data_IF_258062909559
#
_entry.id   IF_258062909559
#
_cell.length_a   1.000
_cell.length_b   1.000
_cell.length_c   1.000
_cell.angle_alpha   90.00
_cell.angle_beta   90.00
_cell.angle_gamma   90.00
#
_symmetry.space_group_name_H-M   'P 1'
#
loop_
_entity.id
_entity.type
_entity.pdbx_description
1 polymer ?
#
# COMPACT_ATOMS: atom_id res chain seq x y z
N UNK A 1 7.83 3.19 -19.23
CA UNK A 1 7.91 3.50 -18.00
C UNK A 1 7.58 2.04 -17.24
N UNK A 2 8.73 2.02 -16.32
CA UNK A 2 8.20 0.64 -15.46
C UNK A 2 7.98 1.11 -14.18
N UNK A 3 7.00 0.89 -13.52
CA UNK A 3 6.93 1.37 -11.79
C UNK A 3 7.32 0.08 -11.18
N UNK A 4 8.31 0.23 -10.32
CA UNK A 4 8.40 -0.96 -9.64
C UNK A 4 8.15 -0.53 -8.01
N UNK A 5 7.09 -1.22 -7.32
CA UNK A 5 6.66 -1.51 -6.23
C UNK A 5 6.87 -2.00 -5.24
N UNK A 6 7.24 -1.99 -3.98
CA UNK A 6 8.13 -3.02 -3.03
C UNK A 6 6.98 -3.29 -1.98
N UNK A 7 6.72 -4.33 -1.41
CA UNK A 7 5.82 -4.35 -0.59
C UNK A 7 6.74 -5.44 0.90
N UNK A 8 6.60 -5.20 1.83
CA UNK A 8 7.52 -5.63 2.62
C UNK A 8 7.03 -5.77 4.11
N UNK A 9 6.85 -7.30 4.74
CA UNK A 9 6.82 -7.00 6.52
C UNK A 9 8.14 -7.01 6.74
N UNK A 10 8.14 -6.10 7.44
CA UNK A 10 9.68 -5.52 8.20
C UNK A 10 10.17 -6.04 9.75
N UNK A 11 8.69 -7.36 9.89
CA UNK A 11 9.36 -7.68 11.42
C UNK A 11 9.08 -6.71 12.91
N UNK A 12 8.20 -6.72 13.48
CA UNK A 12 8.19 -5.95 14.64
C UNK A 12 9.09 -5.71 16.23
N UNK A 13 9.42 -7.31 15.77
CA UNK A 13 10.56 -7.96 16.87
C UNK A 13 11.60 -7.29 17.18
N UNK A 14 12.59 -7.04 18.30
CA UNK A 14 13.64 -6.17 18.43
C UNK A 14 14.43 -7.19 17.79
N UNK A 15 14.79 -8.57 17.82
CA UNK A 15 15.87 -9.43 17.07
C UNK A 15 16.32 -8.96 16.23
N UNK A 16 18.08 -8.66 17.06
CA UNK A 16 18.58 -8.10 15.12
C UNK A 16 18.09 -6.72 14.31
N UNK A 17 17.35 -6.10 14.74
CA UNK A 17 16.18 -5.06 14.45
C UNK A 17 17.48 -3.84 13.72
N UNK A 18 18.24 -3.66 13.92
CA UNK A 18 19.18 -2.59 13.18
C UNK A 18 19.82 -3.12 12.13
N UNK A 19 20.06 -4.45 12.13
CA UNK A 19 21.10 -5.10 11.16
C UNK A 19 19.24 -5.59 10.22
N UNK A 20 18.51 -5.79 10.66
CA UNK A 20 17.65 -5.56 9.59
C UNK A 20 17.12 -4.60 8.96
N UNK A 21 17.08 -3.70 9.50
CA UNK A 21 16.66 -2.08 9.07
C UNK A 21 17.55 -1.18 8.18
N UNK A 22 18.91 -2.02 8.19
CA UNK A 22 20.17 -1.62 7.48
C UNK A 22 20.28 -2.39 6.30
N UNK A 23 19.87 -3.94 5.98
CA UNK A 23 19.44 -5.00 4.98
C UNK A 23 18.30 -4.20 4.21
N UNK A 24 17.26 -4.50 4.93
CA UNK A 24 16.51 -3.44 3.91
C UNK A 24 16.29 -2.35 3.14
N UNK A 25 17.08 -1.45 3.81
CA UNK A 25 17.59 0.01 3.18
C UNK A 25 18.51 -0.17 1.85
N UNK A 26 19.12 -1.58 2.09
CA UNK A 26 19.93 -1.82 1.31
C UNK A 26 19.63 -1.99 -0.35
N UNK A 27 18.34 -3.23 0.53
CA UNK A 27 17.39 -3.08 -0.63
C UNK A 27 16.57 -1.90 -1.40
N UNK A 28 16.34 -1.05 -0.74
CA UNK A 28 15.43 0.07 -1.29
C UNK A 28 16.51 0.94 -1.95
N UNK A 29 17.73 0.95 -1.20
CA UNK A 29 18.98 1.56 -2.53
C UNK A 29 19.27 0.75 -3.71
N UNK A 30 19.30 -0.28 -4.04
CA UNK A 30 19.17 -1.25 -4.72
C UNK A 30 18.09 -1.10 -6.09
N UNK A 31 16.78 -1.38 -5.59
CA UNK A 31 15.69 -1.50 -6.01
C UNK A 31 15.44 -0.18 -7.09
N UNK A 32 15.28 0.73 -6.03
CA UNK A 32 14.81 2.16 -6.31
C UNK A 32 13.72 1.62 -6.38
N UNK A 33 12.57 1.85 -5.87
CA UNK A 33 11.33 1.04 -5.74
C UNK A 33 10.63 2.68 -6.07
N UNK A 34 9.21 3.12 -6.87
CA UNK A 34 8.36 4.19 -6.74
C UNK A 34 7.93 4.36 -5.82
N UNK A 35 7.09 3.11 -4.92
CA UNK A 35 6.35 3.10 -4.14
C UNK A 35 6.39 1.98 -3.01
N UNK A 36 6.90 2.22 -1.95
CA UNK A 36 7.26 1.26 -0.26
C UNK A 36 6.29 0.99 0.18
N UNK A 37 5.53 -0.22 0.22
CA UNK A 37 4.73 -0.76 1.96
C UNK A 37 5.63 -1.51 2.58
N UNK A 38 5.53 -0.74 3.93
CA UNK A 38 6.28 -1.70 5.02
C UNK A 38 5.19 -2.02 5.78
N UNK A 39 5.11 -3.33 6.61
CA UNK A 39 4.29 -4.02 7.69
C UNK A 39 4.55 -4.00 8.70
N UNK A 40 4.08 -4.47 9.95
CA UNK A 40 5.32 -4.23 11.38
C UNK A 40 5.75 -3.73 11.57
N UNK A 41 5.76 -2.00 10.87
CA UNK A 41 6.74 -0.99 11.14
C UNK A 41 6.35 -0.40 12.58
N UNK A 42 7.52 -0.56 13.80
CA UNK A 42 7.36 0.56 14.66
C UNK A 42 8.03 1.66 14.99
N UNK A 43 8.16 2.47 15.80
CA UNK A 43 8.50 3.67 15.98
C UNK A 43 10.08 3.62 15.85
N UNK A 44 10.66 2.86 16.74
CA UNK A 44 12.59 2.50 16.17
C UNK A 44 12.44 2.40 14.62
N UNK A 45 11.91 1.21 14.11
CA UNK A 45 12.30 0.54 13.04
C UNK A 45 11.94 1.69 12.34
N UNK A 46 10.89 2.71 12.03
CA UNK A 46 10.75 3.85 11.44
C UNK A 46 11.81 4.90 11.33
N UNK A 47 11.95 5.16 12.86
CA UNK A 47 13.52 5.95 13.14
C UNK A 47 14.86 5.48 12.32
N UNK A 48 15.22 4.12 12.31
CA UNK A 48 16.11 3.40 11.45
C UNK A 48 15.97 3.34 10.37
N UNK A 49 15.00 3.39 9.51
CA UNK A 49 14.65 3.34 8.51
C UNK A 49 14.63 4.87 7.42
N UNK A 50 14.39 5.93 8.49
CA UNK A 50 14.17 7.31 8.17
C UNK A 50 16.18 7.98 8.35
N UNK A 51 16.60 7.09 8.81
CA UNK A 51 17.97 7.62 9.55
C UNK A 51 19.19 7.32 8.22
N UNK A 52 18.31 6.86 7.22
CA UNK A 52 19.12 5.80 5.93
C UNK A 52 18.99 7.26 4.74
N UNK A 53 20.08 6.60 4.17
CA UNK A 53 20.50 7.48 2.84
C UNK A 53 19.10 7.79 1.65
N UNK A 54 18.82 6.64 1.51
CA UNK A 54 17.01 6.40 0.85
C UNK A 54 15.95 7.15 1.13
N UNK A 55 15.80 7.55 2.70
CA UNK A 55 14.33 7.98 2.56
C UNK A 55 14.46 9.48 2.82
N UNK A 56 15.20 10.01 2.61
CA UNK A 56 15.19 11.74 1.89
C UNK A 56 14.64 12.34 0.12
N UNK A 57 14.47 10.35 -0.50
CA UNK A 57 13.90 11.22 -0.91
C UNK A 57 12.11 10.19 -1.64
N UNK A 58 11.70 9.88 -0.37
CA UNK A 58 10.60 9.45 -0.05
C UNK A 58 9.82 10.14 1.09
N UNK A 59 8.30 10.30 0.48
CA UNK A 59 7.60 11.07 1.49
C UNK A 59 7.23 10.33 2.09
N UNK A 60 6.74 9.92 3.38
CA UNK A 60 6.53 9.17 4.39
C UNK A 60 4.80 9.35 5.18
N UNK A 61 4.22 8.23 4.86
CA UNK A 61 2.41 8.73 5.37
C UNK A 61 2.71 9.05 6.86
N UNK A 62 3.84 8.46 7.38
CA UNK A 62 3.37 8.98 8.95
C UNK A 62 4.26 10.27 9.48
N UNK A 63 5.00 10.94 8.91
CA UNK A 63 4.77 12.06 8.79
C UNK A 63 3.39 13.42 8.75
N UNK A 64 2.57 12.78 7.78
CA UNK A 64 1.53 13.61 7.35
C UNK A 64 0.29 13.08 8.31
N UNK A 65 0.21 11.83 8.68
CA UNK A 65 -0.84 11.10 9.47
C UNK A 65 -0.28 9.90 10.56
N UNK A 66 -0.97 10.76 11.84
CA UNK A 66 -0.73 9.45 13.09
C UNK A 66 -0.57 7.98 12.39
N UNK A 67 -0.21 6.66 12.86
CA UNK A 67 -0.36 5.38 12.38
C UNK A 67 -1.84 5.31 13.85
N UNK A 68 -2.79 4.22 13.33
CA UNK A 68 -3.95 4.05 14.32
C UNK A 68 -3.59 3.27 15.73
N UNK A 69 -2.67 2.69 15.63
CA UNK A 69 -2.26 2.05 16.40
C UNK A 69 -0.64 2.17 17.24
N UNK A 70 0.04 2.67 18.03
CA UNK A 70 1.54 2.97 18.52
C UNK A 70 2.26 1.45 18.58
N UNK A 71 1.54 0.35 18.53
CA UNK A 71 2.17 -1.05 18.86
C UNK A 71 3.52 -1.25 17.88
N UNK A 72 2.75 -1.09 16.65
CA UNK A 72 3.10 -1.12 15.66
C UNK A 72 2.02 -0.87 14.73
N UNK A 73 2.38 -0.82 13.10
CA UNK A 73 1.56 -0.23 12.04
C UNK A 73 1.88 -0.67 10.84
N UNK A 74 1.71 0.31 9.83
CA UNK A 74 1.79 0.30 8.74
C UNK A 74 2.19 1.40 8.03
N UNK A 75 3.28 1.29 7.08
CA UNK A 75 3.90 2.85 6.35
C UNK A 75 3.78 2.78 4.90
N UNK A 76 3.42 3.97 4.12
CA UNK A 76 3.63 4.27 2.93
C UNK A 76 4.82 5.05 2.85
N UNK A 77 5.83 4.70 1.74
CA UNK A 77 7.33 5.63 1.39
C UNK A 77 6.62 5.93 -0.64
N UNK A 78 6.50 7.17 -0.88
CA UNK A 78 6.66 7.52 -2.11
C UNK A 78 7.78 8.61 -3.21
N UNK A 79 8.46 7.84 -3.57
CA UNK A 79 9.50 8.84 -4.15
C UNK A 79 8.93 9.44 -5.63
N UNK A 80 7.17 9.30 -5.42
CA UNK A 80 6.34 10.33 -6.53
C UNK A 80 5.80 11.49 -5.91
N UNK A 81 5.25 12.05 -6.51
CA UNK A 81 4.69 13.09 -6.11
C UNK A 81 3.25 12.89 -5.44
N UNK A 82 2.81 12.77 -3.74
CA UNK A 82 1.97 12.43 -3.51
C UNK A 82 0.44 13.64 -3.38
N UNK A 83 -0.81 13.13 -3.95
CA UNK A 83 -1.69 14.44 -3.75
C UNK A 83 -2.70 14.00 -3.07
N UNK A 84 -2.53 13.15 -2.19
CA UNK A 84 -3.65 12.80 -1.29
C UNK A 84 -3.03 11.35 -0.04
N UNK A 85 -3.02 11.76 1.01
CA UNK A 85 -3.32 10.55 1.86
C UNK A 85 -4.41 10.17 2.81
N UNK A 86 -4.96 8.91 3.08
CA UNK A 86 -5.90 8.45 4.03
C UNK A 86 -5.78 7.26 4.54
N UNK A 87 -6.38 7.06 5.41
CA UNK A 87 -5.79 6.20 6.90
C UNK A 87 -7.64 5.42 7.17
N UNK A 88 -7.93 4.30 7.07
CA UNK A 88 -8.90 3.64 7.38
C UNK A 88 -8.55 2.60 8.34
N UNK A 89 -8.82 2.64 9.50
CA UNK A 89 -8.83 1.42 10.95
C UNK A 89 -10.38 0.41 10.24
N UNK A 90 -9.31 -0.68 10.58
CA UNK A 90 -10.64 -2.17 10.41
C UNK A 90 -11.40 -1.95 11.53
N UNK A 91 -12.78 -1.61 11.51
CA UNK A 91 -13.83 -1.91 12.62
C UNK A 91 -13.98 -3.37 13.29
N UNK A 92 -13.17 -4.24 12.45
CA UNK A 92 -13.51 -5.37 12.85
C UNK A 92 -11.96 -6.42 13.39
N UNK A 93 -11.14 -5.22 13.57
CA UNK A 93 -9.76 -6.12 13.95
C UNK A 93 -9.46 -5.98 15.36
N UNK A 94 -8.74 -7.11 15.81
CA UNK A 94 -8.50 -7.23 17.32
C UNK A 94 -7.01 -6.89 17.36
N UNK A 95 -6.52 -6.44 16.43
CA UNK A 95 -4.46 -6.14 16.15
C UNK A 95 -4.26 -5.12 15.52
N UNK A 96 -5.08 -3.80 15.80
CA UNK A 96 -4.77 -2.96 15.51
C UNK A 96 -5.07 -2.74 13.55
N UNK A 97 -5.49 -3.38 13.16
CA UNK A 97 -5.03 -3.36 11.48
C UNK A 97 -5.64 -2.24 10.72
N UNK A 98 -5.12 -1.56 9.78
CA UNK A 98 -5.47 -0.31 9.47
C UNK A 98 -5.26 -0.62 7.70
N UNK A 99 -6.01 0.33 6.81
CA UNK A 99 -5.61 0.50 5.04
C UNK A 99 -4.84 1.69 5.39
N UNK A 100 -3.81 1.96 5.06
CA UNK A 100 -3.42 3.50 4.29
C UNK A 100 -3.25 3.57 2.73
N UNK A 101 -3.87 4.43 2.13
CA UNK A 101 -4.11 4.90 1.20
C UNK A 101 -3.34 5.73 0.32
N UNK A 102 -2.46 5.86 -0.54
CA UNK A 102 -1.79 7.35 -1.05
C UNK A 102 -2.24 7.29 -2.42
N UNK A 103 -2.58 8.63 -3.10
CA UNK A 103 -2.88 9.04 -4.48
C UNK A 103 -1.52 9.54 -4.76
N UNK A 104 -0.95 8.78 -5.56
CA UNK A 104 0.86 9.34 -6.24
C UNK A 104 0.43 9.83 -7.89
N UNK A 105 1.15 10.54 -8.20
CA UNK A 105 1.14 11.05 -9.33
C UNK A 105 2.38 10.24 -10.27
N UNK A 106 2.24 9.35 -11.38
CA UNK A 106 3.67 8.32 -11.32
C UNK A 106 3.95 9.60 -12.81
N UNK A 107 3.34 9.90 -13.58
CA UNK A 107 2.98 10.96 -14.68
C UNK A 107 2.44 12.18 -13.93
N UNK A 108 2.56 13.18 -15.21
CA UNK A 108 2.32 14.42 -14.46
C UNK A 108 0.77 14.83 -15.19
N UNK A 109 -0.07 14.74 -14.41
CA UNK A 109 -1.86 14.80 -14.82
C UNK A 109 -2.28 13.00 -15.04
N UNK A 110 -1.47 12.38 -14.33
CA UNK A 110 -2.13 10.65 -14.18
C UNK A 110 -1.80 10.68 -12.82
N UNK A 111 -3.06 9.88 -12.08
CA UNK A 111 -2.88 9.56 -11.36
C UNK A 111 -2.87 7.86 -10.73
N UNK A 112 -2.52 7.25 -9.20
CA UNK A 112 -2.69 6.07 -9.18
C UNK A 112 -2.77 6.04 -7.86
N UNK A 113 -4.14 5.13 -6.98
CA UNK A 113 -4.13 4.93 -6.06
C UNK A 113 -3.29 3.50 -5.85
N UNK A 114 -2.25 3.90 -4.40
CA UNK A 114 -1.79 2.58 -3.39
C UNK A 114 -2.35 2.39 -2.20
N UNK A 115 -2.79 1.53 -2.10
CA UNK A 115 -3.11 1.04 -0.47
C UNK A 115 -2.16 0.07 0.03
N UNK A 116 -1.51 0.21 1.09
CA UNK A 116 -1.12 -0.87 2.45
C UNK A 116 -1.80 -1.29 3.30
N UNK A 117 -1.62 -2.21 3.70
CA UNK A 117 -2.54 -3.07 4.87
C UNK A 117 -1.87 -4.52 5.18
N UNK A 118 -1.69 -4.47 6.75
CA UNK A 118 -1.45 -5.53 6.80
C UNK A 118 -2.66 -6.33 7.66
N UNK A 119 -3.07 -7.23 6.66
CA UNK A 119 -4.83 -7.76 7.65
C UNK A 119 -4.53 -9.03 8.89
N UNK A 120 -5.48 -9.54 9.01
CA UNK A 120 -5.80 -10.13 10.68
C UNK A 120 -5.05 -11.29 10.34
N UNK A 121 -3.85 -11.68 11.68
CA UNK A 121 -3.12 -12.77 11.61
C UNK A 121 -3.86 -13.79 12.19
N UNK A 122 -3.12 -14.83 11.90
CA UNK A 122 -3.53 -16.43 13.02
C UNK A 122 -4.59 -17.03 12.06
N UNK A 123 -4.54 -18.15 12.09
CA UNK A 123 -5.48 -18.97 11.11
C UNK A 123 -7.35 -18.75 11.73
N UNK A 124 -7.30 -19.07 13.04
CA UNK A 124 -8.87 -18.20 13.54
C UNK A 124 -9.27 -17.00 13.28
N UNK A 125 -8.21 -16.16 12.55
CA UNK A 125 -9.19 -15.00 11.81
C UNK A 125 -9.22 -15.17 10.47
N UNK A 126 -9.68 -15.58 10.10
CA UNK A 126 -9.62 -15.67 8.36
C UNK A 126 -11.16 -15.07 8.08
N UNK A 127 -12.13 -15.03 9.03
CA UNK A 127 -12.90 -14.25 8.80
C UNK A 127 -13.29 -12.26 8.59
N UNK A 128 -12.37 -12.20 9.83
CA UNK A 128 -11.94 -10.41 9.78
C UNK A 128 -10.89 -10.54 8.71
N UNK A 129 -9.92 -11.24 8.52
CA UNK A 129 -8.86 -11.30 7.43
C UNK A 129 -9.86 -10.81 5.96
N UNK A 130 -10.74 -11.70 5.66
CA UNK A 130 -10.87 -11.69 4.33
C UNK A 130 -12.08 -10.88 4.05
N UNK A 131 -12.62 -10.35 5.58
CA UNK A 131 -13.11 -8.97 5.27
C UNK A 131 -12.85 -7.99 4.99
N UNK A 132 -11.95 -7.75 5.65
CA UNK A 132 -10.50 -6.12 5.78
C UNK A 132 -9.60 -6.39 4.54
N UNK A 133 -9.83 -7.14 3.68
CA UNK A 133 -9.55 -7.87 2.18
C UNK A 133 -10.66 -6.80 1.24
N UNK A 134 -11.78 -7.61 1.55
CA UNK A 134 -13.10 -7.53 0.45
C UNK A 134 -13.20 -5.43 1.07
N UNK A 135 -12.86 -5.23 2.06
CA UNK A 135 -13.05 -3.47 2.16
C UNK A 135 -12.59 -2.88 1.74
N UNK A 136 -10.74 -3.26 1.87
CA UNK A 136 -9.49 -2.88 1.17
C UNK A 136 -10.30 -3.21 -0.74
N UNK A 137 -10.21 -3.54 -1.23
CA UNK A 137 -10.35 -3.59 -2.58
C UNK A 137 -11.96 -2.55 -2.99
N UNK A 138 -12.55 -2.62 -2.32
CA UNK A 138 -13.78 -2.09 -2.33
C UNK A 138 -13.59 -0.70 -2.26
N UNK A 139 -12.94 -0.03 -1.04
CA UNK A 139 -12.95 1.35 -0.87
C UNK A 139 -11.71 1.90 -2.10
N UNK A 140 -10.36 1.18 -2.81
CA UNK A 140 -9.75 1.20 -3.63
C UNK A 140 -10.68 1.48 -5.02
N UNK A 141 -11.53 0.64 -5.46
CA UNK A 141 -12.41 0.70 -6.38
C UNK A 141 -13.03 1.88 -6.28
N UNK A 142 -13.60 2.36 -5.46
CA UNK A 142 -14.60 3.44 -5.08
C UNK A 142 -13.68 4.67 -5.57
N UNK A 143 -12.35 5.07 -4.76
CA UNK A 143 -11.72 5.73 -5.07
C UNK A 143 -11.18 6.02 -6.83
N UNK A 144 -11.22 5.47 -7.65
CA UNK A 144 -11.15 4.94 -8.95
C UNK A 144 -12.24 5.46 -9.54
N UNK A 145 -13.62 5.19 -9.27
CA UNK A 145 -14.54 5.22 -9.72
C UNK A 145 -14.94 6.99 -9.46
N UNK A 146 -14.36 7.39 -8.26
CA UNK A 146 -14.82 8.41 -7.63
C UNK A 146 -13.79 9.85 -8.53
N UNK A 147 -12.71 9.52 -8.89
CA UNK A 147 -11.70 10.06 -9.71
C UNK A 147 -12.29 10.23 -10.93
N UNK A 148 -12.78 8.87 -11.71
CA UNK A 148 -13.44 9.13 -13.08
C UNK A 148 -14.63 9.97 -12.95
N UNK A 149 -15.47 10.13 -12.05
CA UNK A 149 -16.36 10.98 -11.82
C UNK A 149 -16.41 12.33 -11.70
N UNK A 150 -15.05 12.86 -11.24
CA UNK A 150 -14.75 14.12 -11.13
C UNK A 150 -13.97 14.78 -11.90
N UNK A 151 -13.60 13.79 -13.31
CA UNK A 151 -13.42 14.01 -14.42
C UNK A 151 -15.03 14.20 -15.53
N UNK A 152 -15.92 14.29 -15.24
CA UNK A 152 -16.96 14.19 -15.92
C UNK A 152 -17.85 15.01 -15.36
N UNK A 153 -17.86 16.13 -14.46
CA UNK A 153 -18.57 17.64 -13.67
C UNK A 153 -18.91 18.34 -15.13
N UNK A 154 -20.06 17.99 -15.37
CA UNK A 154 -20.71 18.90 -16.68
C UNK A 154 -20.73 20.01 -16.77
N UNK A 155 -19.91 20.86 -17.36
CA UNK A 155 -20.41 22.73 -17.32
C UNK A 155 -21.13 22.30 -18.94
N UNK A 156 -22.46 22.95 -18.53
CA UNK A 156 -23.46 22.72 -19.20
C UNK A 156 -23.22 22.65 -20.73
N UNK A 157 -24.37 21.81 -21.38
CA UNK A 157 -25.06 21.53 -23.14
C UNK A 157 -24.13 22.06 -23.79
N UNK A 158 -22.77 22.41 -23.97
CA UNK A 158 -21.73 22.82 -25.00
C UNK A 158 -20.25 21.72 -24.69
N UNK A 159 -20.11 20.81 -25.76
CA UNK A 159 -18.96 19.92 -25.27
C UNK A 159 -17.49 20.85 -25.97
N UNK A 160 -16.71 21.80 -24.97
CA UNK A 160 -15.72 21.96 -25.83
C UNK A 160 -14.75 21.18 -24.57
N UNK A 161 -13.38 20.36 -25.64
CA UNK A 161 -12.40 20.38 -24.95
C UNK A 161 -12.12 21.11 -24.53
N UNK A 162 -11.59 21.99 -23.71
CA UNK A 162 -10.76 22.53 -22.79
C UNK A 162 -9.03 22.65 -22.49
N UNK A 163 -8.19 22.40 -23.05
CA UNK A 163 -6.96 22.19 -23.42
C UNK A 163 -5.98 21.62 -22.11
N UNK A 164 -6.63 21.92 -21.01
CA UNK A 164 -5.69 21.64 -19.65
C UNK A 164 -5.87 19.59 -19.76
N UNK A 165 -4.36 19.07 -19.01
CA UNK A 165 -4.19 17.88 -19.43
C UNK A 165 -5.27 17.12 -18.41
N UNK A 166 -6.30 16.39 -18.74
CA UNK A 166 -7.08 15.82 -18.07
C UNK A 166 -6.33 14.80 -16.84
N UNK A 167 -7.00 15.14 -15.21
CA UNK A 167 -6.04 13.76 -14.45
C UNK A 167 -6.84 12.64 -14.80
N UNK A 168 -6.14 12.08 -15.37
CA UNK A 168 -6.47 10.30 -15.49
C UNK A 168 -6.22 9.91 -14.61
N UNK A 169 -6.96 9.09 -13.79
CA UNK A 169 -6.39 8.12 -12.62
C UNK A 169 -6.18 6.64 -13.74
N UNK A 170 -5.29 6.55 -12.92
CA UNK A 170 -4.35 5.04 -13.72
C UNK A 170 -4.92 3.73 -13.36
N UNK A 171 -5.95 2.94 -12.24
CA UNK A 171 -6.18 2.80 -11.26
C UNK A 171 -5.71 2.72 -10.05
N UNK A 172 -5.84 1.52 -9.10
CA UNK A 172 -5.64 1.24 -7.93
C UNK A 172 -4.61 -0.18 -7.72
N UNK A 173 -3.87 -0.37 -6.52
CA UNK A 173 -3.10 -1.45 -6.18
C UNK A 173 -3.08 -1.33 -5.12
N UNK A 174 -3.47 -2.80 -4.51
CA UNK A 174 -3.48 -2.67 -3.58
C UNK A 174 -2.23 -3.88 -2.88
N UNK A 175 -1.11 -3.54 -1.66
CA UNK A 175 -0.10 -4.48 -1.51
C UNK A 175 0.04 -4.17 -0.21
N UNK A 176 0.70 -5.18 0.45
CA UNK A 176 0.66 -5.84 1.79
C UNK A 176 0.94 -7.14 2.29
N UNK A 177 0.79 -7.65 3.35
CA UNK A 177 0.61 -8.72 4.02
C UNK A 177 -0.62 -8.93 4.15
N UNK A 178 -1.22 -9.76 3.30
CA UNK A 178 -2.52 -10.31 3.05
C UNK A 178 -2.62 -10.82 4.69
N UNK A 179 -1.73 -12.01 4.77
CA UNK A 179 -1.83 -13.16 5.82
C UNK A 179 -2.76 -14.08 5.62
N UNK A 180 -3.35 -13.91 3.88
CA UNK A 180 -4.00 -15.33 3.46
C UNK A 180 -4.01 -16.56 3.82
N UNK A 181 -4.52 -17.26 3.56
CA UNK A 181 -3.70 -18.68 3.96
C UNK A 181 -4.93 -19.48 2.74
N UNK A 182 -4.45 -20.60 2.02
CA UNK A 182 -5.17 -21.36 1.17
C UNK A 182 -6.78 -21.48 1.66
N UNK A 183 -6.99 -22.08 3.30
CA UNK A 183 -7.71 -22.17 3.80
C UNK A 183 -8.60 -20.85 3.63
N UNK A 184 -8.26 -19.57 3.49
CA UNK A 184 -9.13 -18.51 2.93
C UNK A 184 -10.05 -18.23 2.05
N UNK A 185 -8.91 -18.74 0.89
CA UNK A 185 -9.85 -18.73 -0.33
C UNK A 185 -11.28 -19.39 -0.60
N UNK A 186 -11.70 -20.50 0.34
CA UNK A 186 -13.19 -20.42 0.15
C UNK A 186 -14.18 -19.36 1.05
N UNK A 187 -13.82 -18.20 1.59
CA UNK A 187 -14.42 -17.11 2.10
C UNK A 187 -14.07 -16.13 0.75
N UNK A 188 -13.19 -16.00 0.19
CA UNK A 188 -13.35 -15.14 -1.65
C UNK A 188 -14.00 -15.75 -2.31
N UNK A 189 -15.04 -14.74 -2.27
CA UNK A 189 -15.56 -14.76 -3.91
C UNK A 189 -14.76 -15.20 -4.90
N UNK A 190 -15.04 -16.27 -5.95
CA UNK A 190 -14.45 -16.79 -7.05
C UNK A 190 -14.23 -15.58 -7.84
N UNK A 191 -15.01 -14.54 -7.82
CA UNK A 191 -14.73 -13.71 -8.79
C UNK A 191 -13.05 -12.96 -8.63
N UNK A 192 -13.15 -12.47 -7.22
CA UNK A 192 -11.97 -12.13 -6.71
C UNK A 192 -10.53 -13.11 -6.40
N UNK A 193 -10.98 -14.19 -6.88
CA UNK A 193 -9.92 -15.38 -6.86
C UNK A 193 -9.46 -14.88 -7.73
N UNK A 194 -9.80 -14.41 -8.80
CA UNK A 194 -9.25 -14.29 -10.38
C UNK A 194 -7.96 -13.53 -10.33
N UNK A 195 -8.13 -12.72 -9.51
CA UNK A 195 -7.02 -11.37 -9.50
C UNK A 195 -5.60 -12.02 -9.28
N UNK A 196 -5.41 -12.91 -8.74
CA UNK A 196 -4.17 -13.86 -8.61
C UNK A 196 -3.13 -13.94 -9.60
N UNK A 197 -3.50 -13.75 -10.73
CA UNK A 197 -2.22 -13.88 -11.71
C UNK A 197 -1.49 -11.71 -12.06
N UNK A 198 -0.89 -11.83 -11.47
CA UNK A 198 0.25 -10.59 -11.66
C UNK A 198 1.61 -11.59 -11.31
N UNK A 199 2.11 -10.98 -12.71
CA UNK A 199 4.16 -11.44 -12.58
C UNK A 199 4.29 -10.47 -11.14
N UNK A 200 4.53 -11.94 -10.62
CA UNK A 200 5.26 -11.09 -8.90
C UNK A 200 6.84 -11.54 -9.32
N UNK A 201 7.66 -10.87 -9.64
CA UNK A 201 9.10 -11.04 -9.31
C UNK A 201 9.50 -11.53 -7.99
N UNK A 202 9.70 -12.19 -7.44
CA UNK A 202 9.74 -12.72 -5.85
C UNK A 202 11.26 -12.46 -5.86
N UNK A 203 11.82 -11.77 -5.13
CA UNK A 203 12.96 -11.81 -4.40
C UNK A 203 13.60 -12.82 -4.40
N UNK A 204 14.51 -13.34 -5.12
CA UNK A 204 15.13 -15.22 -4.93
C UNK A 204 16.01 -14.32 -3.26
N UNK A 205 15.23 -15.20 -2.21
CA UNK A 205 15.48 -15.30 -1.33
C UNK A 205 16.43 -16.60 -1.01
N UNK A 206 17.72 -16.27 -0.79
CA UNK A 206 18.86 -17.48 -0.98
C UNK A 206 18.95 -18.48 0.05
N UNK A 207 17.49 -18.84 0.62
CA UNK A 207 17.45 -19.87 1.41
C UNK A 207 16.27 -20.29 2.05
N UNK A 208 15.99 -21.69 1.08
CA UNK A 208 15.09 -22.34 1.71
C UNK A 208 15.81 -23.77 0.96
N UNK A 209 16.31 -24.32 1.59
CA UNK A 209 16.56 -25.92 1.64
C UNK A 209 16.37 -26.41 3.37
#
# INVERSE_FOLDING_TARGET
MKLRILTFNIFFDEVARSMRMKAIGRLVEHFRPAVIGFQEVTRDALAMLKAQQWAKFYDCSVDTAPPFQEAYFVALFSALPVKSLETHPFSNTGMGRELVIMQVEPIPGKTLFVGTSHLESLPQFAGPRVSQLKESLTLLRDRVNNAESDDMVAIGDKRRADGNPKNVCLGAIFMGDTNLMKTDMKLLDRRLAAFADVDVELAKTGRSK
#
